data_IF_589894197395
#
_entry.id   IF_589894197395
#
_cell.length_a   1.000
_cell.length_b   1.000
_cell.length_c   1.000
_cell.angle_alpha   90.00
_cell.angle_beta   90.00
_cell.angle_gamma   90.00
#
_symmetry.space_group_name_H-M   'P 1'
#
loop_
_entity.id
_entity.type
_entity.pdbx_description
1 polymer ?
#
# COMPACT_ATOMS: atom_id res chain seq x y z
N UNK A 1 8.75 -10.11 1.80
CA UNK A 1 10.45 -10.51 2.84
C UNK A 1 10.37 -12.19 2.61
N UNK A 2 9.44 -13.24 2.53
CA UNK A 2 9.17 -14.55 1.75
C UNK A 2 10.13 -14.79 0.78
N UNK A 3 9.85 -14.16 -0.45
CA UNK A 3 10.87 -14.29 -1.29
C UNK A 3 12.58 -14.16 -1.19
N UNK A 4 12.99 -13.46 -0.25
CA UNK A 4 14.07 -13.55 0.34
C UNK A 4 14.45 -14.53 1.32
N UNK A 5 13.79 -15.32 1.46
CA UNK A 5 13.42 -16.33 2.69
C UNK A 5 14.20 -15.98 4.17
N UNK A 6 13.70 -14.30 4.61
CA UNK A 6 14.45 -13.76 5.57
C UNK A 6 13.26 -14.73 6.99
N UNK A 7 14.10 -14.51 7.62
CA UNK A 7 13.49 -15.84 8.86
C UNK A 7 12.57 -14.79 9.46
N UNK A 8 11.17 -15.29 10.08
CA UNK A 8 9.57 -14.35 10.40
C UNK A 8 10.15 -14.28 11.98
N UNK A 9 11.01 -14.39 12.75
CA UNK A 9 11.31 -13.74 13.75
C UNK A 9 12.38 -12.63 13.30
N UNK A 10 12.98 -12.38 12.18
CA UNK A 10 13.76 -10.96 11.83
C UNK A 10 12.61 -10.18 10.96
N UNK A 11 11.70 -10.62 10.41
CA UNK A 11 10.35 -10.12 9.80
C UNK A 11 9.48 -9.66 10.78
N UNK A 12 9.15 -10.07 11.97
CA UNK A 12 8.67 -9.32 13.00
C UNK A 12 9.27 -8.06 13.63
N UNK A 13 10.23 -9.07 14.25
CA UNK A 13 11.20 -7.07 14.20
C UNK A 13 11.13 -6.26 13.58
N UNK A 14 11.22 -6.37 11.99
CA UNK A 14 11.44 -5.33 10.68
C UNK A 14 9.95 -4.34 11.27
N UNK A 15 8.63 -5.67 11.11
CA UNK A 15 7.58 -5.13 11.19
C UNK A 15 6.96 -4.52 12.32
N UNK A 16 7.81 -4.18 13.52
CA UNK A 16 7.49 -3.52 14.54
C UNK A 16 7.67 -2.19 14.25
N UNK A 17 6.17 -1.47 14.64
CA UNK A 17 6.44 0.45 14.70
C UNK A 17 7.52 0.76 14.84
N UNK A 18 7.96 1.93 14.42
CA UNK A 18 9.44 2.72 14.25
C UNK A 18 10.60 1.81 13.45
N UNK A 19 9.96 1.34 12.87
CA UNK A 19 11.43 0.10 11.88
C UNK A 19 11.08 0.31 10.61
N UNK A 20 10.61 -0.74 9.90
CA UNK A 20 10.41 -0.30 8.27
C UNK A 20 9.59 0.47 7.49
N UNK A 21 8.31 0.96 8.53
CA UNK A 21 7.27 1.72 8.32
C UNK A 21 8.18 3.47 8.51
N UNK A 22 9.29 3.74 9.07
CA UNK A 22 10.02 4.57 9.33
C UNK A 22 10.46 5.34 7.64
N UNK A 23 10.61 4.02 6.57
CA UNK A 23 10.84 4.38 5.26
C UNK A 23 9.69 5.11 4.79
N UNK A 24 8.73 5.13 4.98
CA UNK A 24 7.14 5.65 4.45
C UNK A 24 7.32 7.41 5.02
N UNK A 25 7.24 7.69 6.31
CA UNK A 25 6.95 8.76 7.09
C UNK A 25 8.42 9.48 7.15
N UNK A 26 9.79 9.34 6.95
CA UNK A 26 10.47 10.17 6.75
C UNK A 26 10.71 11.55 5.41
N UNK A 27 11.37 12.39 5.72
CA UNK A 27 11.32 13.58 4.29
C UNK A 27 11.61 12.47 3.54
N UNK A 28 11.56 13.35 2.20
CA UNK A 28 12.03 12.48 1.12
C UNK A 28 13.58 12.20 0.98
N UNK A 29 14.08 13.63 1.19
CA UNK A 29 15.63 13.42 0.72
C UNK A 29 16.61 12.55 1.93
N UNK A 30 16.24 12.12 2.74
CA UNK A 30 16.42 11.59 3.52
C UNK A 30 15.90 9.76 3.60
N UNK A 31 15.06 9.10 2.64
CA UNK A 31 14.87 7.71 2.01
C UNK A 31 16.20 6.99 2.64
N UNK A 32 16.94 7.36 1.85
CA UNK A 32 18.21 6.67 1.46
C UNK A 32 18.99 6.27 2.85
N UNK A 33 19.50 7.55 3.83
CA UNK A 33 19.98 7.46 5.33
C UNK A 33 18.95 6.72 5.85
N UNK A 34 17.53 6.77 5.48
CA UNK A 34 17.05 5.96 6.60
C UNK A 34 16.88 4.34 6.28
N UNK A 35 17.23 4.54 5.12
CA UNK A 35 17.76 3.08 3.88
C UNK A 35 18.17 2.09 4.92
N UNK A 36 19.79 2.91 5.22
CA UNK A 36 20.36 2.60 6.20
C UNK A 36 20.23 2.74 7.57
N UNK A 37 19.84 3.37 8.23
CA UNK A 37 19.32 3.10 9.69
C UNK A 37 18.41 2.19 9.91
N UNK A 38 17.20 1.78 8.97
CA UNK A 38 16.79 0.96 9.47
C UNK A 38 17.54 -0.54 9.43
N UNK A 39 18.62 -0.91 8.25
CA UNK A 39 19.31 -2.30 8.37
C UNK A 39 19.91 -2.43 9.77
N UNK A 40 20.69 -1.16 10.56
CA UNK A 40 20.95 -1.07 11.45
C UNK A 40 19.99 -0.90 12.95
N UNK A 41 18.84 -0.55 12.93
CA UNK A 41 18.04 -0.75 13.82
C UNK A 41 17.30 -2.17 13.48
N UNK A 42 17.36 -2.71 12.77
CA UNK A 42 16.50 -4.28 12.56
C UNK A 42 18.01 -4.85 13.41
N UNK A 43 19.35 -5.15 12.64
CA UNK A 43 20.10 -5.87 13.06
C UNK A 43 20.74 -5.75 14.51
N UNK A 44 20.54 -4.18 15.45
CA UNK A 44 19.99 -4.04 16.50
C UNK A 44 19.51 -4.73 17.43
N UNK A 45 18.15 -4.86 17.29
CA UNK A 45 17.12 -5.68 17.48
C UNK A 45 17.43 -6.84 17.85
N UNK A 46 17.65 -7.25 16.63
CA UNK A 46 17.85 -8.72 16.34
C UNK A 46 18.70 -9.22 17.72
N UNK A 47 20.25 -8.68 17.27
CA UNK A 47 20.87 -8.52 18.37
C UNK A 47 20.52 -8.42 20.07
N UNK A 48 19.91 -7.72 20.12
CA UNK A 48 18.69 -7.89 21.54
C UNK A 48 18.29 -8.77 21.99
N UNK A 49 17.26 -9.33 21.14
CA UNK A 49 16.52 -10.64 21.07
C UNK A 49 17.39 -12.02 21.04
N UNK A 50 18.88 -11.77 20.64
CA UNK A 50 19.38 -12.79 20.47
C UNK A 50 19.28 -13.94 19.19
N UNK A 51 18.72 -13.15 18.10
CA UNK A 51 18.14 -13.66 17.08
C UNK A 51 19.82 -13.15 15.76
N UNK A 52 19.66 -14.23 15.51
CA UNK A 52 21.00 -13.67 14.52
C UNK A 52 20.61 -13.16 13.46
N UNK A 53 21.27 -12.00 13.19
CA UNK A 53 20.76 -11.18 11.60
C UNK A 53 21.42 -11.82 10.39
N UNK A 54 20.46 -11.99 9.38
CA UNK A 54 21.07 -12.42 8.08
C UNK A 54 21.29 -11.30 7.12
N UNK A 55 22.35 -11.26 6.84
CA UNK A 55 23.06 -9.92 5.86
C UNK A 55 23.14 -9.53 4.91
N UNK A 56 23.23 -11.03 4.09
CA UNK A 56 22.55 -10.92 2.88
C UNK A 56 21.26 -11.09 2.15
N UNK A 57 20.40 -11.86 3.28
CA UNK A 57 19.10 -11.51 2.81
C UNK A 57 18.21 -10.35 2.92
N UNK A 58 18.75 -9.18 3.75
CA UNK A 58 18.34 -7.67 4.42
C UNK A 58 18.91 -7.41 2.98
N UNK A 59 20.21 -7.11 2.45
CA UNK A 59 20.63 -6.39 1.32
C UNK A 59 20.18 -6.77 0.36
N UNK A 60 19.46 -8.13 -0.53
CA UNK A 60 18.98 -8.44 -1.21
C UNK A 60 17.43 -7.80 -1.10
N UNK A 61 16.66 -7.77 0.07
CA UNK A 61 15.45 -7.11 0.28
C UNK A 61 15.63 -5.29 0.28
N UNK A 62 16.41 -4.94 0.94
CA UNK A 62 17.17 -3.62 0.61
C UNK A 62 17.17 -3.05 -1.22
N UNK A 63 17.82 -3.83 -1.52
CA UNK A 63 18.15 -3.79 -3.47
C UNK A 63 16.75 -3.37 -3.86
N UNK A 64 16.08 -4.35 -3.74
CA UNK A 64 14.86 -5.21 -4.04
C UNK A 64 13.67 -3.41 -3.73
N UNK A 65 14.00 -3.05 -2.21
CA UNK A 65 13.20 -1.94 -1.93
C UNK A 65 13.48 -0.82 -3.10
N UNK A 66 14.91 -0.45 -2.96
CA UNK A 66 15.38 0.91 -3.82
C UNK A 66 15.36 0.54 -5.29
N UNK A 67 15.19 -0.40 -5.90
CA UNK A 67 14.98 -0.59 -7.34
C UNK A 67 13.36 -0.60 -7.71
N UNK A 68 12.59 -1.19 -6.73
CA UNK A 68 11.12 -0.86 -6.49
C UNK A 68 10.53 0.50 -6.36
N UNK A 69 10.24 1.02 -5.38
CA UNK A 69 10.61 2.25 -4.54
C UNK A 69 11.29 3.51 -4.22
N UNK A 70 12.16 3.50 -5.00
CA UNK A 70 13.41 4.62 -5.34
C UNK A 70 13.15 4.95 -7.27
N UNK A 71 13.61 3.69 -7.60
CA UNK A 71 13.83 4.27 -9.10
C UNK A 71 12.31 3.95 -10.22
N UNK A 72 11.46 3.02 -9.66
CA UNK A 72 10.38 2.59 -10.43
C UNK A 72 9.19 3.31 -9.84
N UNK A 73 8.50 4.43 -8.41
CA UNK A 73 8.07 4.93 -8.26
C UNK A 73 8.68 5.78 -7.87
N UNK A 74 7.75 6.93 -7.86
CA UNK A 74 8.44 8.39 -7.51
C UNK A 74 7.98 8.42 -5.94
N UNK A 75 8.95 8.67 -5.37
CA UNK A 75 8.99 9.00 -3.42
C UNK A 75 7.43 9.50 -3.27
N UNK A 76 7.07 10.77 -3.97
CA UNK A 76 5.64 11.43 -3.90
C UNK A 76 4.63 10.81 -3.52
N UNK A 77 4.25 9.35 -4.54
CA UNK A 77 3.44 8.15 -4.71
C UNK A 77 3.22 7.74 -3.35
N UNK A 78 4.17 7.07 -2.29
CA UNK A 78 4.11 6.26 -1.48
C UNK A 78 4.80 6.78 0.05
N UNK A 79 5.78 7.92 -0.24
CA UNK A 79 5.99 8.61 1.02
C UNK A 79 4.34 9.41 1.54
N UNK A 80 4.52 9.28 2.91
CA UNK A 80 3.51 10.11 3.31
C UNK A 80 3.96 11.27 4.72
N UNK A 81 5.26 11.68 4.50
CA UNK A 81 6.23 12.77 5.22
C UNK A 81 4.95 14.21 4.97
N UNK A 82 4.92 14.58 6.34
CA UNK A 82 4.07 15.35 6.35
C UNK A 82 2.34 15.82 5.66
N UNK A 83 2.09 14.30 5.72
CA UNK A 83 0.91 14.18 5.32
C UNK A 83 -0.08 14.15 6.96
N UNK A 84 -1.29 14.51 7.42
CA UNK A 84 -1.74 14.38 8.08
C UNK A 84 -2.68 12.96 7.97
N UNK A 85 -2.39 12.76 9.63
CA UNK A 85 -2.73 11.28 9.74
C UNK A 85 -4.31 11.02 9.60
N UNK A 86 -5.36 12.06 9.44
CA UNK A 86 -6.34 11.83 9.22
C UNK A 86 -6.34 11.66 7.76
N UNK A 87 -6.02 11.97 6.85
CA UNK A 87 -5.32 11.73 5.31
C UNK A 87 -5.16 10.69 4.63
N UNK A 88 -4.53 9.85 5.50
CA UNK A 88 -3.76 8.53 5.29
C UNK A 88 -5.19 7.58 5.65
N UNK A 89 -5.51 7.70 6.53
CA UNK A 89 -6.46 6.60 6.90
C UNK A 89 -7.83 5.92 5.56
N UNK A 90 -7.04 6.91 4.35
CA UNK A 90 -8.23 6.57 2.56
C UNK A 90 -7.62 5.22 2.37
N UNK A 91 -8.55 4.25 3.20
CA UNK A 91 -8.58 3.03 2.46
C UNK A 91 -9.77 3.08 1.46
N UNK A 92 -9.51 2.65 0.34
CA UNK A 92 -10.31 3.07 -1.02
C UNK A 92 -12.05 2.32 -0.46
N UNK A 93 -11.72 1.47 0.57
CA UNK A 93 -12.44 0.70 1.32
C UNK A 93 -14.05 1.19 1.65
N UNK A 94 -14.49 2.53 2.23
CA UNK A 94 -15.84 2.92 2.22
C UNK A 94 -16.51 3.05 0.44
N UNK A 95 -15.13 3.47 -0.23
CA UNK A 95 -15.76 4.13 -1.66
C UNK A 95 -16.34 3.21 -2.56
N UNK A 96 -15.33 2.22 -2.46
CA UNK A 96 -15.38 0.29 -2.99
C UNK A 96 -17.48 -0.23 -2.42
N UNK A 97 -17.19 -0.52 -0.95
CA UNK A 97 -18.58 -0.39 -0.33
C UNK A 97 -19.71 0.30 -0.84
N UNK A 98 -19.66 1.50 -0.95
CA UNK A 98 -20.98 2.48 -1.43
C UNK A 98 -21.07 2.13 -2.85
N UNK A 99 -19.98 2.03 -3.36
CA UNK A 99 -20.07 1.31 -4.95
C UNK A 99 -20.76 0.20 -4.99
N UNK A 100 -20.26 -1.05 -4.02
CA UNK A 100 -21.09 -2.13 -4.51
C UNK A 100 -22.41 -2.24 -3.68
N UNK A 101 -23.48 -1.14 -2.55
CA UNK A 101 -23.81 -1.19 -2.18
C UNK A 101 -25.15 -0.51 -3.22
N UNK A 102 -24.51 0.70 -4.04
CA UNK A 102 -25.14 1.14 -5.08
C UNK A 102 -25.66 0.28 -6.01
N UNK A 103 -24.44 -0.15 -7.03
CA UNK A 103 -24.87 -1.44 -7.53
C UNK A 103 -25.77 -2.47 -7.34
N UNK A 104 -25.56 -2.88 -6.43
CA UNK A 104 -26.80 -4.09 -5.94
C UNK A 104 -27.65 -3.38 -5.76
N UNK A 105 -28.50 -2.18 -5.67
CA UNK A 105 -29.69 -1.83 -5.60
C UNK A 105 -30.27 -1.22 -7.20
N UNK A 106 -29.51 -1.14 -8.34
CA UNK A 106 -30.04 -1.31 -9.63
C UNK A 106 -30.00 -2.70 -10.08
N UNK A 107 -31.32 -2.79 -10.51
CA UNK A 107 -32.16 -3.92 -11.35
C UNK A 107 -31.18 -4.62 -12.75
N UNK A 108 -30.88 -3.26 -13.27
CA UNK A 108 -30.20 -3.64 -14.40
C UNK A 108 -28.83 -2.70 -14.47
N UNK A 109 -27.91 -3.20 -15.60
CA UNK A 109 -26.34 -2.55 -15.44
C UNK A 109 -26.88 -0.87 -16.33
N UNK A 110 -27.84 -0.92 -17.38
CA UNK A 110 -28.25 0.63 -17.60
C UNK A 110 -29.87 0.83 -17.37
N UNK A 111 -30.23 1.24 -16.17
CA UNK A 111 -31.54 1.62 -15.13
C UNK A 111 -31.90 2.31 -16.46
N UNK A 112 -33.50 3.01 -16.46
CA UNK A 112 -33.94 4.61 -17.31
C UNK A 112 -33.47 5.88 -16.30
N UNK A 113 -33.68 6.65 -16.98
CA UNK A 113 -33.29 7.97 -16.30
C UNK A 113 -34.36 8.07 -14.99
N UNK A 114 -35.60 7.62 -14.49
CA UNK A 114 -36.81 7.66 -13.79
C UNK A 114 -35.82 6.51 -12.73
N UNK A 115 -35.67 5.63 -13.09
CA UNK A 115 -35.54 4.83 -12.13
C UNK A 115 -34.30 4.83 -11.00
N UNK A 116 -33.21 5.41 -11.86
CA UNK A 116 -32.04 5.90 -11.45
C UNK A 116 -31.63 7.13 -10.13
N UNK A 117 -32.97 8.06 -10.86
CA UNK A 117 -33.23 8.73 -9.52
C UNK A 117 -34.01 8.54 -8.79
N UNK A 118 -34.93 7.54 -8.73
CA UNK A 118 -35.42 6.86 -7.55
C UNK A 118 -34.44 6.01 -6.94
N UNK A 119 -34.18 5.07 -7.23
CA UNK A 119 -33.15 4.24 -6.68
C UNK A 119 -32.41 5.13 -5.57
N UNK A 120 -31.51 6.32 -6.15
CA UNK A 120 -30.75 7.15 -5.32
C UNK A 120 -31.57 7.86 -4.20
N UNK A 121 -33.24 8.63 -4.59
CA UNK A 121 -33.55 8.93 -3.61
C UNK A 121 -33.77 8.17 -2.36
N UNK A 122 -34.34 6.62 -2.69
CA UNK A 122 -34.67 5.93 -1.63
C UNK A 122 -33.07 5.85 -0.88
N UNK A 123 -32.00 5.32 -1.75
CA UNK A 123 -30.64 5.18 -0.59
C UNK A 123 -30.53 6.20 0.36
N UNK A 124 -31.00 7.77 -0.17
CA UNK A 124 -30.20 8.61 0.33
C UNK A 124 -31.28 8.89 1.58
N UNK A 125 -32.57 8.85 1.59
CA UNK A 125 -33.51 8.86 2.56
C UNK A 125 -33.03 7.62 3.97
N UNK A 126 -32.60 6.68 3.62
CA UNK A 126 -32.60 5.30 4.21
C UNK A 126 -31.22 5.76 5.57
N UNK A 127 -30.13 6.52 4.73
CA UNK A 127 -28.84 6.86 5.17
C UNK A 127 -28.93 8.24 5.61
N UNK A 128 -30.08 9.24 5.52
CA UNK A 128 -30.55 10.00 6.42
C UNK A 128 -31.25 9.93 7.72
N UNK A 129 -32.12 8.70 7.35
CA UNK A 129 -32.63 8.36 8.71
C UNK A 129 -31.57 7.46 9.69
N UNK A 130 -30.86 6.62 9.20
CA UNK A 130 -29.63 6.11 9.62
C UNK A 130 -28.73 7.05 10.54
N UNK A 131 -28.76 7.99 10.00
CA UNK A 131 -27.49 9.23 10.42
C UNK A 131 -28.33 9.61 11.82
N UNK A 132 -29.73 9.78 11.44
CA UNK A 132 -30.53 10.31 12.96
C UNK A 132 -30.76 9.79 13.90
N UNK A 133 -30.35 8.14 13.75
CA UNK A 133 -30.94 7.49 14.59
C UNK A 133 -29.32 6.93 15.41
N UNK A 134 -28.30 7.31 15.00
CA UNK A 134 -27.08 7.34 15.51
C UNK A 134 -27.11 8.13 17.09
N UNK A 135 -26.84 9.61 17.22
CA UNK A 135 -27.85 10.04 18.18
C UNK A 135 -28.73 9.44 18.83
N UNK A 136 -29.65 8.91 18.76
CA UNK A 136 -30.88 8.10 19.11
C UNK A 136 -30.34 6.73 19.84
N UNK A 137 -28.61 6.23 19.78
CA UNK A 137 -28.66 5.04 19.98
C UNK A 137 -29.35 3.77 19.36
N UNK A 138 -30.16 3.99 18.42
CA UNK A 138 -30.72 2.98 17.60
C UNK A 138 -29.97 2.32 16.64
N UNK A 139 -28.70 3.27 16.18
CA UNK A 139 -27.82 2.59 15.67
C UNK A 139 -26.36 3.02 15.99
N UNK A 140 -25.40 1.76 15.94
CA UNK A 140 -24.00 1.85 16.64
C UNK A 140 -23.37 2.54 15.47
N UNK A 141 -22.16 3.89 16.02
CA UNK A 141 -21.53 4.64 14.76
C UNK A 141 -20.37 3.30 14.77
N UNK A 142 -20.06 3.05 13.50
CA UNK A 142 -18.38 2.14 13.23
C UNK A 142 -17.41 3.00 14.32
N UNK A 143 -17.30 3.17 14.95
CA UNK A 143 -16.01 3.56 15.61
C UNK A 143 -14.55 3.07 14.42
N UNK A 144 -14.09 4.14 14.03
CA UNK A 144 -13.06 3.59 13.09
C UNK A 144 -11.56 3.82 14.19
N UNK A 145 -10.50 2.90 14.07
CA UNK A 145 -9.20 3.40 14.42
C UNK A 145 -8.89 4.01 14.15
N UNK A 146 -8.39 4.54 14.44
CA UNK A 146 -7.21 6.20 14.14
C UNK A 146 -6.29 5.45 13.66
N UNK A 147 -4.95 5.33 12.25
CA UNK A 147 -4.17 4.98 12.40
C UNK A 147 -3.23 6.08 12.49
N UNK A 148 -2.37 5.68 13.50
CA UNK A 148 -1.27 6.51 14.38
C UNK A 148 0.26 5.89 13.39
N UNK A 149 0.65 6.93 12.38
CA UNK A 149 1.86 7.16 11.77
C UNK A 149 2.95 7.13 13.02
N UNK A 150 3.85 6.01 12.85
CA UNK A 150 5.25 6.35 13.69
C UNK A 150 5.85 7.54 13.53
N UNK A 151 6.31 8.35 14.63
CA UNK A 151 7.14 10.04 14.44
C UNK A 151 8.32 9.86 13.89
N UNK A 152 8.80 10.44 12.86
CA UNK A 152 10.08 10.50 12.15
C UNK A 152 10.92 10.27 13.25
N UNK A 153 11.65 9.59 13.17
CA UNK A 153 13.03 9.48 13.72
C UNK A 153 14.47 10.59 13.02
N UNK A 154 14.88 11.27 14.08
CA UNK A 154 16.06 11.90 13.85
C UNK A 154 17.11 11.03 13.47
N UNK A 155 17.68 11.33 11.67
CA UNK A 155 18.91 10.33 11.32
C UNK A 155 20.31 11.22 11.25
N UNK A 156 20.90 10.93 12.19
CA UNK A 156 22.18 11.35 12.46
C UNK A 156 23.14 10.78 11.04
N UNK A 157 23.51 12.44 10.49
CA UNK A 157 24.33 12.17 9.11
C UNK A 157 25.65 11.08 8.75
N UNK A 158 26.11 10.31 9.63
CA UNK A 158 27.20 10.11 10.18
C UNK A 158 27.42 8.28 10.29
N UNK A 159 25.73 7.93 9.44
CA UNK A 159 25.29 6.55 9.58
C UNK A 159 26.46 5.76 8.70
N UNK A 160 27.60 5.21 9.86
CA UNK A 160 28.21 4.67 9.08
C UNK A 160 27.77 2.88 7.82
N UNK A 161 28.12 3.19 6.46
CA UNK A 161 27.81 2.50 6.24
C UNK A 161 28.91 0.75 6.19
N UNK A 162 28.17 -0.08 6.87
CA UNK A 162 28.90 -0.67 7.35
C UNK A 162 29.14 -1.58 5.61
N UNK A 163 30.28 -1.62 5.44
CA UNK A 163 31.34 -1.79 4.09
C UNK A 163 30.42 -3.70 3.98
N UNK A 164 30.85 -3.81 2.05
CA UNK A 164 29.24 -4.98 2.28
C UNK A 164 30.45 -5.85 1.56
N UNK A 165 31.65 -5.67 1.93
CA UNK A 165 32.91 -6.98 1.33
C UNK A 165 32.25 -8.16 2.05
N UNK A 166 31.68 -8.95 1.53
CA UNK A 166 31.28 -10.11 1.44
C UNK A 166 30.38 -11.04 -0.23
N UNK A 167 31.00 -11.21 -1.02
CA UNK A 167 30.69 -12.09 -1.92
C UNK A 167 28.82 -11.87 -2.49
N UNK A 168 28.54 -11.95 -3.38
CA UNK A 168 27.26 -11.86 -3.64
C UNK A 168 26.62 -13.14 -4.28
N UNK A 169 25.85 -13.93 -3.39
CA UNK A 169 25.21 -15.41 -3.51
C UNK A 169 24.43 -14.73 -4.76
N UNK A 170 24.50 -15.46 -6.29
CA UNK A 170 23.56 -15.58 -6.96
C UNK A 170 22.37 -15.64 -6.92
N UNK A 171 21.29 -14.83 -6.48
CA UNK A 171 20.08 -15.36 -6.69
C UNK A 171 19.53 -15.05 -8.43
N UNK A 172 19.26 -16.42 -8.83
CA UNK A 172 18.71 -16.27 -10.39
C UNK A 172 17.21 -15.81 -10.05
N UNK A 173 17.25 -14.63 -10.43
CA UNK A 173 16.08 -13.58 -10.78
C UNK A 173 15.56 -13.85 -11.97
N UNK A 174 14.23 -14.95 -11.94
CA UNK A 174 13.54 -14.65 -13.13
C UNK A 174 12.47 -13.11 -13.09
N UNK A 175 13.42 -12.82 -14.34
CA UNK A 175 11.82 -11.41 -14.86
C UNK A 175 11.05 -11.72 -15.14
N UNK A 176 9.89 -11.74 -14.52
CA UNK A 176 8.58 -11.85 -14.85
C UNK A 176 8.47 -10.31 -15.49
N UNK A 177 9.11 -9.92 -16.62
CA UNK A 177 8.15 -8.80 -17.51
C UNK A 177 6.98 -9.06 -17.92
N UNK A 178 6.29 -9.32 -17.83
CA UNK A 178 4.93 -9.49 -18.41
C UNK A 178 4.69 -8.08 -19.38
N UNK A 179 4.87 -8.17 -20.30
CA UNK A 179 4.47 -7.48 -21.26
C UNK A 179 3.81 -8.34 -22.12
N UNK A 180 2.25 -7.90 -22.10
CA UNK A 180 1.36 -8.32 -23.07
C UNK A 180 -0.02 -7.02 -23.14
N UNK A 181 0.54 -6.17 -24.27
CA UNK A 181 -0.76 -5.80 -24.98
C UNK A 181 -0.42 -5.21 -26.22
N UNK A 182 -0.14 -6.35 -27.30
CA UNK A 182 -0.90 -5.83 -28.67
C UNK A 182 -1.57 -7.03 -28.89
N UNK A 183 -2.74 -6.07 -29.34
CA UNK A 183 -4.35 -6.41 -30.07
C UNK A 183 -3.71 -5.94 -31.10
N UNK A 184 -4.02 -7.15 -32.77
CA UNK A 184 -3.99 -6.68 -33.61
C UNK A 184 -5.47 -5.93 -33.98
N UNK A 185 -5.66 -5.19 -34.85
CA UNK A 185 -6.55 -4.59 -35.56
C UNK A 185 -7.36 -5.38 -36.16
N UNK A 186 -8.47 -5.35 -36.21
CA UNK A 186 -9.90 -6.20 -36.66
C UNK A 186 -9.91 -5.46 -37.95
N UNK A 187 -9.39 -5.70 -39.27
CA UNK A 187 -10.00 -5.33 -40.21
C UNK A 187 -11.41 -4.95 -40.61
N UNK A 188 -12.07 -3.88 -41.02
CA UNK A 188 -12.76 -3.69 -41.41
C UNK A 188 -13.27 -4.65 -43.10
N UNK A 189 -14.28 -5.57 -42.96
CA UNK A 189 -15.10 -5.71 -44.31
C UNK A 189 -16.77 -5.31 -44.36
N UNK A 190 -16.80 -4.78 -44.70
CA UNK A 190 -18.18 -3.98 -45.46
C UNK A 190 -18.67 -5.04 -46.14
N UNK A 191 -19.74 -5.65 -45.74
CA UNK A 191 -20.60 -6.27 -47.12
C UNK A 191 -22.07 -6.14 -46.44
N UNK A 192 -22.95 -5.05 -47.68
CA UNK A 192 -24.49 -4.68 -47.83
C UNK A 192 -25.13 -6.02 -48.47
N UNK A 193 -26.08 -6.42 -47.66
CA UNK A 193 -27.22 -7.18 -48.34
C UNK A 193 -28.05 -7.04 -47.79
N UNK A 194 -29.40 -6.60 -48.54
CA UNK A 194 -31.11 -6.00 -48.23
C UNK A 194 -31.51 -7.71 -47.70
N UNK A 195 -32.61 -7.65 -47.30
CA UNK A 195 -33.90 -7.65 -47.33
C UNK A 195 -34.49 -7.98 -46.05
#
# INVERSE_FOLDING_TARGET
MKRFAIPEQECSIAMTSGVLDMLTVIEHGLVDLCTKWVKREIRQRCSVAGIQYSKAKWRGFCEYFRRTWMEQYDVEVWNVAGLDNELVARTNNPLERFNRELNSRFPSPRPSMATFVGVIKTLSSEYVHRLADVPRGRVRRTTREKIELPVPVEIPEDIADDSDDDEPLAVEVASDSSSDEASPESTETSTCQSL
#
